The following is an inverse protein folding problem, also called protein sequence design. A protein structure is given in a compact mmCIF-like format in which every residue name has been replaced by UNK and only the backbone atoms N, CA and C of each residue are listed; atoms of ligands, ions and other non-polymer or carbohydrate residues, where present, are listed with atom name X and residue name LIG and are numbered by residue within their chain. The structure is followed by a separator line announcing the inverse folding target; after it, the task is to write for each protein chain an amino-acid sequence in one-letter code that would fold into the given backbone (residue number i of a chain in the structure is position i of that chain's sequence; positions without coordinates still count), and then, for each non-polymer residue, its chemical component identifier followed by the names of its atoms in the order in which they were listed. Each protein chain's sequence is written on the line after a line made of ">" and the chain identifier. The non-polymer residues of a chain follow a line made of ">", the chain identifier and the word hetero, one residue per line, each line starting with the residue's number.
data_IF_336244776611
#
_entry.id   IF_336244776611
#
_cell.length_a   1.000
_cell.length_b   1.000
_cell.length_c   1.000
_cell.angle_alpha   90.00
_cell.angle_beta   90.00
_cell.angle_gamma   90.00
#
_symmetry.space_group_name_H-M   'P 1'
#
loop_
_entity.id
_entity.type
_entity.pdbx_description
1 polymer ?
#
# COMPACT_ATOMS: atom_id res chain seq x y z
N UNK A 1 62.53 4.03 -22.37
CA UNK A 1 61.35 3.42 -22.90
C UNK A 1 60.44 4.25 -21.88
N UNK A 2 59.79 5.42 -22.66
CA UNK A 2 58.50 6.28 -21.71
C UNK A 2 57.62 5.31 -22.30
N UNK A 3 56.24 4.99 -21.43
CA UNK A 3 54.96 4.15 -22.03
C UNK A 3 54.30 5.71 -21.84
N UNK A 4 53.87 5.85 -23.18
CA UNK A 4 52.56 6.14 -23.64
C UNK A 4 51.41 6.09 -22.67
N UNK A 5 50.54 6.81 -21.66
CA UNK A 5 49.03 6.71 -21.13
C UNK A 5 48.28 7.55 -22.00
N UNK A 6 47.87 6.81 -23.12
CA UNK A 6 46.32 7.10 -23.54
C UNK A 6 45.44 7.18 -22.27
N UNK A 7 45.08 8.85 -21.76
CA UNK A 7 43.61 8.69 -20.94
C UNK A 7 42.57 8.19 -22.01
N UNK A 8 41.59 7.14 -22.47
CA UNK A 8 40.35 7.89 -23.03
C UNK A 8 39.74 8.58 -21.94
N UNK A 9 38.98 9.71 -22.28
CA UNK A 9 38.21 9.89 -22.04
C UNK A 9 36.86 9.56 -21.80
N UNK A 10 36.88 8.45 -20.57
CA UNK A 10 35.45 8.07 -20.45
C UNK A 10 34.48 8.94 -20.59
N UNK A 11 33.38 8.47 -21.92
CA UNK A 11 32.18 9.37 -22.08
C UNK A 11 31.49 8.79 -20.98
N UNK A 12 31.35 9.66 -20.18
CA UNK A 12 30.41 10.37 -19.29
C UNK A 12 29.81 11.10 -20.25
N UNK A 13 29.23 10.53 -21.49
CA UNK A 13 28.47 11.24 -21.80
C UNK A 13 27.53 11.51 -20.70
N UNK A 14 27.54 12.75 -19.99
CA UNK A 14 26.17 13.15 -19.59
C UNK A 14 25.52 13.44 -20.28
N UNK A 15 24.83 12.43 -20.72
CA UNK A 15 23.14 12.17 -20.93
C UNK A 15 22.32 13.02 -19.68
N UNK A 16 22.45 14.13 -20.38
CA UNK A 16 22.05 15.48 -19.37
C UNK A 16 20.65 14.70 -19.53
N UNK A 17 20.16 13.59 -19.03
CA UNK A 17 18.99 13.21 -18.76
C UNK A 17 17.98 14.79 -18.71
N UNK A 18 17.59 15.45 -19.81
CA UNK A 18 16.77 16.12 -19.43
C UNK A 18 15.27 15.35 -18.70
N UNK A 19 15.25 15.29 -17.91
CA UNK A 19 13.76 14.51 -16.99
C UNK A 19 13.27 15.30 -18.15
N UNK A 20 12.18 15.37 -18.68
CA UNK A 20 11.15 16.33 -19.21
C UNK A 20 10.08 16.20 -18.43
N UNK A 21 10.01 17.29 -18.06
CA UNK A 21 9.07 17.71 -16.66
C UNK A 21 8.07 17.08 -16.87
N UNK A 22 7.52 16.12 -16.14
CA UNK A 22 6.20 15.36 -16.13
C UNK A 22 4.84 16.10 -16.15
N UNK A 23 4.28 16.48 -17.03
CA UNK A 23 3.02 17.45 -17.13
C UNK A 23 2.32 17.39 -15.73
N UNK A 24 1.44 18.05 -15.67
CA UNK A 24 1.28 18.04 -14.65
C UNK A 24 -0.25 17.42 -14.74
N UNK A 25 -1.24 17.32 -15.34
CA UNK A 25 -2.18 16.63 -15.88
C UNK A 25 -1.61 14.93 -15.61
N UNK A 26 -0.65 14.55 -16.08
CA UNK A 26 0.11 13.26 -15.75
C UNK A 26 0.44 12.88 -14.22
N UNK A 27 0.82 14.19 -13.90
CA UNK A 27 1.43 13.92 -12.13
C UNK A 27 -0.24 13.56 -11.20
N UNK A 28 -1.04 14.37 -11.86
CA UNK A 28 -2.32 14.24 -11.59
C UNK A 28 -2.89 12.80 -11.58
N UNK A 29 -2.82 12.33 -12.73
CA UNK A 29 -3.53 10.94 -13.00
C UNK A 29 -2.55 9.83 -12.32
N UNK A 30 -1.28 10.06 -12.14
CA UNK A 30 0.00 8.86 -11.25
C UNK A 30 -0.99 9.02 -10.04
N UNK A 31 -1.02 10.46 -9.02
CA UNK A 31 -1.44 10.28 -8.08
C UNK A 31 -3.10 9.50 -7.89
N UNK A 32 -3.59 10.16 -8.59
CA UNK A 32 -4.91 9.48 -8.40
C UNK A 32 -5.06 7.59 -8.73
N UNK A 33 -3.99 7.17 -9.48
CA UNK A 33 -3.95 5.50 -10.11
C UNK A 33 -3.42 5.22 -8.75
N UNK A 34 -2.37 5.85 -8.01
CA UNK A 34 -1.83 5.35 -7.06
C UNK A 34 -2.98 5.29 -5.38
N UNK A 35 -3.16 6.48 -5.16
CA UNK A 35 -4.24 6.43 -4.18
C UNK A 35 -5.30 5.82 -4.04
N UNK A 36 -6.01 5.25 -5.65
CA UNK A 36 -6.95 4.52 -5.76
C UNK A 36 -6.85 3.15 -5.28
N UNK A 37 -5.48 2.54 -6.56
CA UNK A 37 -4.92 1.59 -5.64
C UNK A 37 -4.58 1.14 -4.38
N UNK A 38 -4.14 1.53 -3.66
CA UNK A 38 -3.84 1.99 -2.41
C UNK A 38 -5.26 1.87 -1.33
N UNK A 39 -6.42 2.67 -1.86
CA UNK A 39 -7.20 2.59 -1.27
C UNK A 39 -8.15 1.43 -1.81
N UNK A 40 -7.81 0.92 -2.92
CA UNK A 40 -8.50 -0.87 -3.52
C UNK A 40 -8.29 -1.60 -2.53
N UNK A 41 -6.38 -1.83 -1.90
CA UNK A 41 -6.20 -2.63 -0.99
C UNK A 41 -6.60 -2.80 0.40
N UNK A 42 -6.92 -1.40 0.55
CA UNK A 42 -7.33 -1.35 2.20
C UNK A 42 -8.40 -1.82 2.40
N UNK A 43 -9.75 -1.04 1.36
CA UNK A 43 -10.91 -1.82 1.08
C UNK A 43 -11.25 -3.83 1.27
N UNK A 44 -10.32 -3.95 -0.33
CA UNK A 44 -10.18 -5.41 0.07
C UNK A 44 -9.99 -6.56 1.37
N UNK A 45 -8.79 -5.78 2.06
CA UNK A 45 -8.14 -6.43 3.17
C UNK A 45 -9.25 -5.92 4.23
N UNK A 46 -9.88 -4.59 4.21
CA UNK A 46 -11.31 -4.76 4.88
C UNK A 46 -12.61 -6.05 4.78
N UNK A 47 -12.52 -5.94 3.65
CA UNK A 47 -13.44 -7.08 3.18
C UNK A 47 -13.48 -8.06 3.94
N UNK A 48 -12.26 -8.89 3.94
CA UNK A 48 -11.47 -9.91 4.32
C UNK A 48 -11.60 -10.15 6.11
N UNK A 49 -11.35 -8.76 6.58
CA UNK A 49 -11.60 -8.88 8.06
C UNK A 49 -13.24 -8.83 8.18
N UNK A 50 -13.83 -8.74 7.61
CA UNK A 50 -15.05 -8.11 7.78
C UNK A 50 -15.64 -9.65 7.99
N UNK A 51 -15.87 -10.38 6.90
CA UNK A 51 -16.15 -11.94 6.32
C UNK A 51 -15.22 -12.62 7.77
N UNK A 52 -14.78 -12.33 8.57
CA UNK A 52 -14.20 -13.00 9.66
C UNK A 52 -15.39 -12.60 11.03
N UNK A 53 -16.13 -11.66 10.65
CA UNK A 53 -17.31 -11.37 11.66
C UNK A 53 -18.77 -11.38 11.33
N UNK A 54 -18.80 -11.93 9.82
CA UNK A 54 -19.77 -12.53 9.84
C UNK A 54 -20.16 -13.85 10.26
N UNK A 55 -21.71 -13.88 10.93
CA UNK A 55 -22.24 -15.07 11.71
C UNK A 55 -21.49 -15.39 12.75
N UNK A 56 -20.64 -14.75 13.93
CA UNK A 56 -20.22 -14.52 15.25
C UNK A 56 -20.73 -13.98 15.39
N UNK A 57 -20.74 -12.05 14.85
CA UNK A 57 -21.08 -11.07 15.18
C UNK A 57 -22.56 -10.70 15.12
N UNK A 58 -23.83 -10.92 16.33
CA UNK A 58 -25.23 -10.77 15.75
C UNK A 58 -25.39 -9.33 15.36
N UNK A 59 -26.11 -8.97 14.76
CA UNK A 59 -26.60 -7.52 14.43
C UNK A 59 -27.86 -7.45 15.62
N UNK A 60 -27.73 -6.79 16.42
CA UNK A 60 -28.78 -6.34 18.04
C UNK A 60 -28.72 -7.61 18.30
N UNK A 61 -28.66 -7.71 19.72
CA UNK A 61 -29.38 -8.32 20.84
C UNK A 61 -29.64 -9.89 20.60
N UNK A 62 -29.36 -10.38 19.88
CA UNK A 62 -29.41 -11.97 19.42
C UNK A 62 -27.86 -12.24 19.68
N UNK A 63 -27.51 -12.58 21.07
CA UNK A 63 -26.17 -13.35 21.46
C UNK A 63 -26.71 -14.63 20.91
N UNK A 64 -26.16 -15.40 19.88
CA UNK A 64 -26.26 -16.76 19.93
C UNK A 64 -25.38 -17.80 21.18
N UNK A 65 -25.49 -18.92 21.40
CA UNK A 65 -24.85 -19.72 21.97
C UNK A 65 -23.29 -19.70 21.81
N UNK A 66 -23.25 -19.53 20.32
CA UNK A 66 -21.45 -19.75 20.31
C UNK A 66 -21.14 -17.96 20.35
N UNK A 67 -21.85 -17.12 20.48
CA UNK A 67 -21.28 -15.56 20.86
C UNK A 67 -20.66 -15.70 22.47
N UNK A 68 -21.06 -16.65 23.36
CA UNK A 68 -21.00 -16.37 24.90
C UNK A 68 -19.71 -17.17 25.07
N UNK A 69 -18.64 -17.53 23.99
CA UNK A 69 -17.17 -17.61 23.97
C UNK A 69 -16.26 -16.84 23.54
N UNK A 70 -16.73 -15.85 22.95
CA UNK A 70 -16.13 -14.80 22.57
C UNK A 70 -16.04 -14.31 21.07
N UNK A 71 -15.48 -13.92 20.69
CA UNK A 71 -14.53 -13.56 18.80
C UNK A 71 -13.58 -14.52 18.99
N UNK A 72 -14.04 -15.28 18.10
CA UNK A 72 -12.30 -16.36 17.35
C UNK A 72 -12.54 -16.25 16.07
N UNK A 73 -11.33 -15.59 15.06
CA UNK A 73 -11.49 -15.37 13.95
C UNK A 73 -11.30 -17.10 13.15
N UNK A 74 -11.85 -17.31 11.94
CA UNK A 74 -11.69 -18.87 11.26
C UNK A 74 -10.22 -18.98 11.05
N UNK A 75 -9.75 -17.56 10.31
CA UNK A 75 -8.57 -17.53 9.94
C UNK A 75 -7.65 -17.43 11.04
N UNK A 76 -8.13 -17.59 12.20
CA UNK A 76 -6.79 -17.72 13.54
C UNK A 76 -6.35 -15.96 13.96
N UNK A 77 -6.11 -16.04 15.36
CA UNK A 77 -5.37 -15.15 15.82
C UNK A 77 -4.17 -14.46 14.78
N UNK A 78 -3.18 -14.95 14.49
CA UNK A 78 -2.09 -14.30 13.80
C UNK A 78 -2.41 -14.17 12.13
N UNK A 79 -3.25 -14.91 11.72
CA UNK A 79 -3.18 -14.07 10.36
C UNK A 79 -4.47 -12.98 10.43
N UNK A 80 -5.49 -13.18 11.23
CA UNK A 80 -6.39 -11.85 11.56
C UNK A 80 -5.57 -10.31 11.74
N UNK A 81 -4.56 -10.36 12.94
CA UNK A 81 -3.87 -9.64 13.47
C UNK A 81 -2.62 -8.81 12.36
N UNK A 82 -2.95 -9.75 11.46
CA UNK A 82 -1.40 -9.63 10.08
C UNK A 82 -2.68 -8.50 9.16
N UNK A 83 -3.72 -8.85 8.53
CA UNK A 83 -4.67 -8.80 7.86
C UNK A 83 -4.94 -7.07 8.71
N UNK A 84 -5.36 -7.30 9.83
CA UNK A 84 -5.39 -5.51 10.85
C UNK A 84 -4.18 -4.95 9.96
N UNK A 85 -3.12 -5.27 10.46
CA UNK A 85 -1.82 -4.48 10.17
C UNK A 85 -1.47 -3.94 8.71
N UNK A 86 -2.21 -5.02 8.10
CA UNK A 86 -1.92 -4.65 6.62
C UNK A 86 -3.12 -3.72 5.78
N UNK A 87 -4.18 -3.20 6.59
CA UNK A 87 -5.41 -2.09 6.46
C UNK A 87 -4.79 -1.16 6.92
N UNK A 88 -4.41 -1.00 8.03
CA UNK A 88 -3.27 -0.07 8.78
C UNK A 88 -2.28 0.90 7.84
N UNK A 89 -1.58 -0.35 7.61
CA UNK A 89 -0.36 -0.06 6.69
C UNK A 89 -0.77 0.62 5.03
N UNK A 90 -1.92 0.09 4.76
CA UNK A 90 -2.33 1.00 3.15
C UNK A 90 -2.98 2.45 3.95
N UNK A 91 -3.85 2.08 4.94
CA UNK A 91 -4.46 3.74 4.87
C UNK A 91 -2.88 5.00 5.45
N UNK A 92 -2.15 4.43 6.19
CA UNK A 92 -0.97 5.55 6.35
C UNK A 92 -0.10 5.59 5.28
N UNK A 93 0.02 4.76 4.53
CA UNK A 93 0.82 4.88 3.34
C UNK A 93 -0.41 5.98 2.17
N UNK A 94 -1.29 5.50 1.87
CA UNK A 94 -2.59 6.70 1.19
C UNK A 94 -2.59 7.93 2.26
N UNK A 95 -2.45 8.18 3.28
CA UNK A 95 -2.15 9.62 4.03
C UNK A 95 -1.06 10.09 3.74
N UNK A 96 -0.07 9.77 4.38
CA UNK A 96 1.16 10.32 3.69
C UNK A 96 1.14 10.48 2.20
N UNK A 97 0.74 9.86 1.16
CA UNK A 97 0.93 9.90 -0.26
C UNK A 97 0.06 11.32 -0.15
N UNK A 98 -1.40 11.73 -0.04
CA UNK A 98 -1.97 12.85 -0.33
C UNK A 98 -1.34 13.81 0.78
N UNK A 99 -0.91 13.55 1.89
CA UNK A 99 -0.29 14.81 2.61
C UNK A 99 0.74 15.28 1.66
N UNK A 100 2.03 14.53 1.28
CA UNK A 100 2.90 15.00 0.14
C UNK A 100 2.66 15.26 -0.74
N UNK A 101 1.53 15.12 -1.39
CA UNK A 101 1.14 15.48 -2.76
C UNK A 101 1.22 17.30 -2.64
N UNK A 102 1.12 18.01 -1.62
CA UNK A 102 1.07 19.38 -1.42
C UNK A 102 2.82 20.07 -1.50
#
# INVERSE_FOLDING_TARGET
>A
MARDFKILPGGLQSAQQVHEAVSPEVKLRHFRNVSGSMLQSALDTWGDIWNEFQGTITHGFLVTPESEHGFTPECGWPEFLEKMWLMKHYLDCTKRYCDSAH
#
